data_IF_599965158551
#
_entry.id   IF_599965158551
#
_cell.length_a   1.000
_cell.length_b   1.000
_cell.length_c   1.000
_cell.angle_alpha   90.00
_cell.angle_beta   90.00
_cell.angle_gamma   90.00
#
_symmetry.space_group_name_H-M   'P 1'
#
loop_
_entity.id
_entity.type
_entity.pdbx_description
1 polymer ?
#
# COMPACT_ATOMS: atom_id res chain seq x y z
N UNK A 1 -4.99 -8.38 18.47
CA UNK A 1 -5.11 -6.87 17.78
C UNK A 1 -5.67 -7.28 16.29
N UNK A 2 -6.66 -6.81 15.78
CA UNK A 2 -6.76 -7.48 13.83
C UNK A 2 -7.42 -5.93 13.24
N UNK A 3 -6.89 -5.76 12.42
CA UNK A 3 -7.31 -5.09 11.07
C UNK A 3 -7.66 -5.10 10.14
N UNK A 4 -8.61 -4.29 9.95
CA UNK A 4 -9.68 -4.82 8.40
C UNK A 4 -9.00 -4.26 7.66
N UNK A 5 -8.59 -5.03 6.49
CA UNK A 5 -7.13 -4.55 5.24
C UNK A 5 -8.04 -4.01 4.09
N UNK A 6 -8.84 -2.84 3.45
CA UNK A 6 -9.50 -2.94 2.00
C UNK A 6 -8.52 -2.06 1.46
N UNK A 7 -9.17 -2.27 -0.07
CA UNK A 7 -8.32 -1.90 -1.39
C UNK A 7 -8.98 -0.01 -1.81
N UNK A 8 -8.24 0.91 -2.14
CA UNK A 8 -8.81 2.06 -2.49
C UNK A 8 -9.30 1.94 -3.62
N UNK A 9 -10.49 2.70 -4.15
CA UNK A 9 -11.02 2.37 -5.58
C UNK A 9 -11.68 3.79 -6.07
N UNK A 10 -11.34 3.93 -7.26
CA UNK A 10 -12.06 5.61 -7.22
C UNK A 10 -13.53 5.69 -7.71
N UNK A 11 -13.66 6.80 -7.82
CA UNK A 11 -15.59 7.04 -8.24
C UNK A 11 -15.78 5.95 -9.66
N UNK A 12 -15.25 5.14 -10.46
CA UNK A 12 -15.52 4.74 -11.44
C UNK A 12 -15.11 3.26 -10.99
N UNK A 13 -14.79 2.78 -10.22
CA UNK A 13 -14.68 1.49 -9.52
C UNK A 13 -13.23 0.76 -9.33
N UNK A 14 -12.10 1.65 -10.37
CA UNK A 14 -10.83 1.36 -10.36
C UNK A 14 -10.09 1.16 -9.48
N UNK A 15 -9.18 0.03 -8.86
CA UNK A 15 -8.46 -0.55 -8.22
C UNK A 15 -6.74 -0.22 -8.43
N UNK A 16 -6.31 0.56 -8.17
CA UNK A 16 -4.80 0.25 -8.57
C UNK A 16 -3.92 -0.42 -8.24
N UNK A 17 -4.16 -1.04 -6.76
CA UNK A 17 -3.74 -1.72 -6.43
C UNK A 17 -3.85 -3.11 -6.92
N UNK A 18 -4.99 -3.49 -7.30
CA UNK A 18 -5.65 -4.44 -7.80
C UNK A 18 -4.91 -4.53 -9.43
N UNK A 19 -4.55 -4.21 -10.00
CA UNK A 19 -3.58 -3.48 -11.31
C UNK A 19 -2.88 -3.62 -10.76
N UNK A 20 -2.06 -3.20 -10.32
CA UNK A 20 -0.37 -3.54 -9.73
C UNK A 20 -0.34 -4.72 -9.55
N UNK A 21 -1.30 -5.67 -8.84
CA UNK A 21 -1.11 -7.20 -8.61
C UNK A 21 -1.15 -8.27 -9.67
N UNK A 22 -1.61 -7.89 -10.51
CA UNK A 22 -2.33 -8.78 -11.80
C UNK A 22 -1.17 -8.21 -12.34
N UNK A 23 -0.24 -7.42 -12.62
CA UNK A 23 0.77 -7.23 -13.76
C UNK A 23 1.88 -7.89 -12.91
N UNK A 24 2.38 -7.63 -11.62
CA UNK A 24 2.76 -8.74 -10.92
C UNK A 24 3.24 -9.77 -11.00
N UNK A 25 1.63 -10.46 -11.01
CA UNK A 25 1.39 -12.00 -10.99
C UNK A 25 1.97 -12.19 -12.33
N UNK A 26 2.03 -11.77 -13.49
CA UNK A 26 2.68 -11.76 -14.87
C UNK A 26 4.04 -12.05 -14.93
N UNK A 27 4.83 -10.99 -14.62
CA UNK A 27 6.04 -10.47 -13.97
C UNK A 27 7.16 -11.05 -13.29
N UNK A 28 6.73 -11.38 -12.33
CA UNK A 28 7.48 -11.69 -11.01
C UNK A 28 5.99 -12.65 -9.99
N UNK A 29 6.19 -14.00 -10.09
CA UNK A 29 5.30 -14.82 -9.35
C UNK A 29 5.84 -14.58 -7.78
N UNK A 30 6.87 -15.14 -7.92
CA UNK A 30 7.25 -14.68 -5.85
C UNK A 30 7.08 -13.43 -5.94
N UNK A 31 7.73 -12.37 -6.19
CA UNK A 31 7.31 -11.56 -6.06
C UNK A 31 6.11 -10.90 -5.22
N UNK A 32 5.42 -10.83 -6.42
CA UNK A 32 3.65 -11.28 -6.24
C UNK A 32 3.20 -11.93 -5.12
N UNK A 33 3.33 -13.69 -4.89
CA UNK A 33 3.40 -14.05 -3.45
C UNK A 33 3.60 -13.21 -2.03
N UNK A 34 5.20 -12.94 -2.66
CA UNK A 34 5.53 -11.49 -1.35
C UNK A 34 4.86 -10.53 -0.51
N UNK A 35 4.04 -10.05 -1.75
CA UNK A 35 3.50 -8.71 -1.83
C UNK A 35 2.54 -9.22 -1.32
N UNK A 36 1.50 -10.15 -1.74
CA UNK A 36 0.12 -10.89 -1.25
C UNK A 36 0.15 -10.99 -0.02
N UNK A 37 1.19 -12.43 1.11
CA UNK A 37 1.70 -12.19 2.29
C UNK A 37 1.67 -10.92 2.84
N UNK A 38 2.53 -9.87 2.20
CA UNK A 38 2.63 -8.94 3.21
C UNK A 38 1.92 -7.61 3.60
N UNK A 39 0.43 -7.97 2.58
CA UNK A 39 -0.43 -7.73 2.74
C UNK A 39 -1.46 -7.80 3.52
N UNK A 40 -1.37 -9.43 3.77
CA UNK A 40 -2.17 -10.19 4.96
C UNK A 40 -1.41 -9.86 6.28
N UNK A 41 -0.32 -9.51 6.51
CA UNK A 41 0.18 -9.09 7.99
C UNK A 41 0.11 -8.01 8.23
N UNK A 42 -0.93 -6.98 7.37
CA UNK A 42 -1.43 -5.78 8.36
C UNK A 42 -2.21 -6.14 8.88
N UNK A 43 -3.26 -6.94 8.71
CA UNK A 43 -4.52 -6.99 9.47
C UNK A 43 -3.87 -7.90 11.29
N UNK A 44 -2.46 -7.47 11.19
CA UNK A 44 -2.49 -7.73 12.55
C UNK A 44 -1.51 -6.83 12.97
N UNK A 45 -1.56 -6.52 14.24
CA UNK A 45 -1.23 -5.09 14.82
C UNK A 45 0.11 -5.28 15.16
N UNK A 46 0.44 -6.31 15.66
CA UNK A 46 2.02 -6.73 16.27
C UNK A 46 3.28 -7.18 14.91
N UNK A 47 2.69 -6.77 13.32
CA UNK A 47 3.57 -7.08 12.31
C UNK A 47 3.55 -5.77 12.01
N UNK A 48 2.81 -4.39 12.41
CA UNK A 48 3.17 -3.04 12.04
C UNK A 48 4.46 -2.62 12.35
N UNK A 49 5.04 -2.16 11.76
CA UNK A 49 6.40 -1.38 12.11
C UNK A 49 7.94 -2.09 11.63
N UNK A 50 9.18 -1.39 11.32
CA UNK A 50 9.99 -1.73 10.43
C UNK A 50 10.78 -3.11 10.75
N UNK A 51 10.80 -4.05 9.91
CA UNK A 51 11.49 -3.47 8.21
C UNK A 51 10.35 -3.41 8.08
N UNK A 52 8.84 -3.93 7.73
CA UNK A 52 8.18 -4.57 7.14
C UNK A 52 6.84 -3.30 6.78
N UNK A 53 7.08 -2.81 7.91
CA UNK A 53 6.25 -1.08 7.33
C UNK A 53 6.98 0.45 8.23
N UNK A 54 7.05 1.51 7.11
CA UNK A 54 6.80 2.29 7.69
C UNK A 54 6.61 4.01 7.22
N UNK A 55 6.80 4.59 8.34
CA UNK A 55 5.80 6.44 7.99
C UNK A 55 6.69 6.61 6.89
N UNK A 56 6.17 7.06 5.93
CA UNK A 56 6.75 7.80 4.67
C UNK A 56 6.79 9.32 4.15
N UNK A 57 5.14 9.80 4.75
CA UNK A 57 4.63 11.05 4.50
C UNK A 57 4.12 11.67 6.04
N UNK A 58 5.09 11.95 7.05
CA UNK A 58 4.41 12.50 7.88
C UNK A 58 3.31 13.55 7.77
N UNK A 59 2.97 14.54 7.29
CA UNK A 59 2.06 15.18 6.60
C UNK A 59 0.93 14.68 6.39
N UNK A 60 1.19 13.48 5.71
CA UNK A 60 -0.27 13.11 5.19
C UNK A 60 -0.33 12.04 6.26
N UNK A 61 0.22 11.58 6.72
CA UNK A 61 0.13 10.07 7.35
C UNK A 61 0.18 9.03 6.43
N UNK A 62 1.20 8.78 5.66
CA UNK A 62 0.88 7.69 4.21
C UNK A 62 2.46 6.81 5.11
N UNK A 63 1.90 5.62 5.18
CA UNK A 63 2.94 4.55 5.29
C UNK A 63 3.11 3.87 4.57
N UNK A 64 4.27 2.92 4.52
CA UNK A 64 4.82 2.49 2.95
C UNK A 64 5.10 0.72 3.49
N UNK A 65 4.48 -0.17 2.75
CA UNK A 65 4.41 -1.65 2.89
C UNK A 65 5.71 -2.04 1.91
N UNK A 66 6.86 -2.82 2.75
CA UNK A 66 8.17 -3.25 2.01
C UNK A 66 8.37 -4.37 2.06
N UNK A 67 8.33 -5.09 0.60
CA UNK A 67 8.53 -7.00 0.86
C UNK A 67 9.53 -6.63 -0.36
N UNK A 68 10.24 -7.92 -0.71
CA UNK A 68 11.26 -8.23 -1.51
C UNK A 68 12.32 -7.98 -1.26
N UNK A 69 13.55 -8.39 -2.06
CA UNK A 69 14.74 -8.79 -1.49
C UNK A 69 15.38 -7.54 -3.00
N UNK A 70 16.07 -8.01 -3.94
CA UNK A 70 16.73 -7.44 -5.29
C UNK A 70 15.45 -6.78 -5.91
N UNK A 71 13.99 -6.96 -6.06
CA UNK A 71 13.35 -6.22 -6.62
C UNK A 71 12.20 -5.97 -5.74
N UNK A 72 12.56 -4.53 -5.09
CA UNK A 72 11.97 -4.24 -4.07
C UNK A 72 10.09 -3.92 -4.24
N UNK A 73 9.07 -4.18 -3.81
CA UNK A 73 7.72 -3.98 -3.44
C UNK A 73 7.37 -3.11 -2.40
N UNK A 74 6.53 -2.11 -3.13
CA UNK A 74 6.45 -0.98 -2.35
C UNK A 74 4.83 -0.81 -2.32
N UNK A 75 4.32 -0.76 -1.15
CA UNK A 75 2.80 -0.23 -1.51
C UNK A 75 2.34 0.71 -0.09
N UNK A 76 1.59 1.80 -0.76
CA UNK A 76 1.66 2.73 0.05
C UNK A 76 0.03 2.48 0.94
N UNK A 77 -0.14 2.74 2.24
CA UNK A 77 -1.31 2.68 3.01
C UNK A 77 -1.51 3.75 4.03
N UNK A 78 -2.80 3.70 4.86
CA UNK A 78 -3.21 4.76 5.83
C UNK A 78 -3.95 4.23 6.35
N UNK A 79 -3.87 4.49 8.16
CA UNK A 79 -5.14 4.37 9.04
C UNK A 79 -6.55 4.75 8.79
N UNK A 80 -7.07 4.16 9.39
CA UNK A 80 -8.77 5.03 9.47
C UNK A 80 -9.31 4.79 10.87
N UNK A 81 -10.13 5.74 11.36
CA UNK A 81 -10.66 5.08 12.53
C UNK A 81 -11.83 3.54 12.31
N UNK A 82 -11.42 2.56 13.28
CA UNK A 82 -12.11 1.77 13.19
C UNK A 82 -11.18 0.19 13.17
N UNK A 83 -9.78 0.83 13.42
CA UNK A 83 -8.89 -0.16 13.22
C UNK A 83 -8.78 -0.65 11.36
N UNK A 84 -9.01 -0.01 10.68
CA UNK A 84 -9.37 0.42 9.11
C UNK A 84 -7.82 0.66 8.82
N UNK A 85 -7.32 -0.31 7.37
CA UNK A 85 -5.76 0.25 7.08
C UNK A 85 -6.64 0.13 5.05
N UNK A 86 -6.52 0.97 4.43
CA UNK A 86 -6.94 1.60 3.34
C UNK A 86 -5.57 1.18 2.65
N UNK A 87 -5.35 0.60 1.50
CA UNK A 87 -4.14 0.18 0.81
C UNK A 87 -4.34 1.40 -0.59
N UNK A 88 -3.52 2.46 -1.19
CA UNK A 88 -4.14 2.98 -1.74
C UNK A 88 -2.84 2.60 -3.65
N UNK A 89 -2.06 2.27 -3.71
CA UNK A 89 -1.16 2.02 -4.86
C UNK A 89 0.11 1.46 -4.37
N UNK A 90 0.92 0.40 -5.51
CA UNK A 90 1.84 0.14 -5.24
C UNK A 90 2.86 0.32 -6.54
N UNK A 91 4.24 -0.13 -6.36
CA UNK A 91 4.87 -0.11 -7.49
C UNK A 91 6.34 -0.58 -7.39
N UNK A 92 7.20 -0.95 -7.59
CA UNK A 92 8.49 -1.81 -7.77
C UNK A 92 9.47 -0.61 -7.77
N UNK A 93 10.41 -0.31 -7.01
CA UNK A 93 11.44 0.28 -6.41
C UNK A 93 12.36 0.22 -7.24
N UNK A 94 12.94 1.01 -8.08
CA UNK A 94 14.05 0.87 -8.71
C UNK A 94 15.31 2.54 -8.59
N UNK A 95 14.81 3.09 -7.40
CA UNK A 95 16.08 4.04 -7.20
C UNK A 95 15.80 3.77 -5.41
N UNK A 96 16.99 4.46 -4.86
CA UNK A 96 17.48 4.19 -2.94
C UNK A 96 16.11 5.21 -3.06
N UNK A 97 15.65 6.64 -3.34
CA UNK A 97 14.64 7.43 -2.48
C UNK A 97 13.28 7.22 -2.85
N UNK A 98 12.21 7.38 -2.07
CA UNK A 98 10.99 7.07 -2.31
C UNK A 98 10.75 7.96 -3.64
N UNK A 99 9.99 7.39 -4.28
CA UNK A 99 9.18 7.89 -5.77
C UNK A 99 7.97 9.05 -5.34
N UNK A 100 8.75 9.88 -5.60
CA UNK A 100 8.12 11.28 -5.28
C UNK A 100 6.61 11.08 -6.00
N UNK A 101 6.34 10.50 -7.24
CA UNK A 101 4.91 10.63 -7.98
C UNK A 101 4.61 9.92 -7.69
N UNK A 102 4.38 8.75 -7.30
CA UNK A 102 3.74 7.17 -6.32
C UNK A 102 3.29 7.77 -5.37
N UNK A 103 4.08 8.58 -3.82
CA UNK A 103 3.83 9.21 -3.41
C UNK A 103 2.59 10.18 -3.13
N UNK A 104 2.83 10.75 -4.47
CA UNK A 104 1.47 11.75 -5.03
C UNK A 104 0.17 11.28 -5.38
N UNK A 105 0.49 10.31 -5.95
CA UNK A 105 -0.75 9.23 -6.29
C UNK A 105 -1.39 8.98 -5.05
N UNK A 106 -0.63 8.36 -3.75
CA UNK A 106 -0.89 8.04 -2.77
C UNK A 106 -1.70 9.16 -2.05
N UNK A 107 -0.95 10.04 -2.15
CA UNK A 107 -1.96 11.48 -1.64
C UNK A 107 -3.13 11.99 -1.85
N UNK A 108 -3.10 11.66 -3.52
CA UNK A 108 -4.92 12.34 -3.94
C UNK A 108 -5.65 11.11 -3.66
N UNK A 109 -5.18 9.86 -3.53
CA UNK A 109 -5.70 8.31 -3.32
C UNK A 109 -6.26 8.57 -2.08
N UNK A 110 -5.82 9.38 -0.94
CA UNK A 110 -6.04 9.39 0.17
C UNK A 110 -7.58 10.24 0.29
N UNK A 111 -6.99 11.62 -0.69
CA UNK A 111 -7.85 12.94 -0.23
C UNK A 111 -9.04 12.30 -1.04
N UNK A 112 -9.35 11.51 -2.05
CA UNK A 112 -10.63 11.07 -2.45
C UNK A 112 -11.16 9.97 -1.70
N UNK A 113 -10.75 9.35 -1.33
CA UNK A 113 -11.33 8.32 -0.19
C UNK A 113 -12.13 8.77 1.37
N UNK A 114 -11.11 9.83 1.49
CA UNK A 114 -11.74 10.65 2.57
C UNK A 114 -12.97 11.27 2.15
N UNK A 115 -12.83 11.83 1.14
CA UNK A 115 -13.96 12.81 0.92
C UNK A 115 -15.15 12.47 0.43
N UNK A 116 -15.20 10.99 -0.13
CA UNK A 116 -16.86 10.03 -0.81
C UNK A 116 -16.85 9.16 0.55
N UNK A 117 -16.36 9.22 1.67
CA UNK A 117 -16.40 8.92 2.98
C UNK A 117 -16.60 9.00 4.16
N UNK A 118 -16.97 10.16 4.17
CA UNK A 118 -17.15 11.07 4.66
C UNK A 118 -18.55 10.93 5.88
#
# INVERSE_FOLDING_TARGET
MQFSVRFYYDAEGNKPVIAFLEDLRKQDRILHKLVVAGIKKLEMRERHGPPLTELVDEKHDIFELRVGGNNIARVFFFFQPGQEIIITNGYIKKQQNVDTSELERARKYKADWQERHK
#
